data_IF_090457480054
#
_entry.id   IF_090457480054
#
_cell.length_a   1.000
_cell.length_b   1.000
_cell.length_c   1.000
_cell.angle_alpha   90.00
_cell.angle_beta   90.00
_cell.angle_gamma   90.00
#
_symmetry.space_group_name_H-M   'P 1'
#
loop_
_entity.id
_entity.type
_entity.pdbx_description
1 polymer ?
#
# COMPACT_ATOMS: atom_id res chain seq x y z
N UNK A 1 -5.99 -4.17 -36.99
CA UNK A 1 -6.33 -3.42 -36.62
C UNK A 1 -6.90 -4.27 -35.31
N UNK A 2 -6.39 -4.47 -33.70
CA UNK A 2 -7.06 -4.60 -32.94
C UNK A 2 -8.36 -4.07 -32.53
N UNK A 3 -9.51 -4.56 -32.68
CA UNK A 3 -11.06 -4.00 -32.05
C UNK A 3 -11.18 -4.24 -30.73
N UNK A 4 -11.49 -2.68 -30.66
CA UNK A 4 -12.73 -2.50 -29.58
C UNK A 4 -12.89 -3.78 -28.36
N UNK A 5 -11.82 -3.94 -27.46
CA UNK A 5 -12.37 -4.87 -26.45
C UNK A 5 -13.07 -4.20 -25.06
N UNK A 6 -13.79 -4.16 -24.72
CA UNK A 6 -14.95 -3.56 -23.49
C UNK A 6 -14.19 -2.55 -22.24
N UNK A 7 -14.98 -1.68 -22.81
CA UNK A 7 -15.22 0.10 -22.11
C UNK A 7 -15.42 -0.29 -20.69
N UNK A 8 -15.86 -0.92 -19.91
CA UNK A 8 -16.52 -1.97 -18.86
C UNK A 8 -15.03 -2.02 -17.69
N UNK A 9 -14.62 -0.74 -17.10
CA UNK A 9 -14.26 -0.76 -15.87
C UNK A 9 -14.71 -1.62 -14.52
N UNK A 10 -14.44 -3.09 -14.62
CA UNK A 10 -15.16 -3.87 -13.82
C UNK A 10 -14.06 -3.76 -12.27
N UNK A 11 -14.36 -3.70 -11.21
CA UNK A 11 -13.69 -3.92 -9.53
C UNK A 11 -12.64 -5.15 -9.79
N UNK A 12 -11.92 -4.71 -9.67
CA UNK A 12 -10.98 -6.26 -9.00
C UNK A 12 -11.73 -7.16 -8.09
N UNK A 13 -11.47 -8.31 -8.45
CA UNK A 13 -11.85 -9.28 -6.89
C UNK A 13 -10.96 -9.16 -5.76
N UNK A 14 -12.11 -9.01 -4.60
CA UNK A 14 -11.79 -9.08 -3.43
C UNK A 14 -10.60 -9.80 -2.98
N UNK A 15 -9.69 -9.33 -2.73
CA UNK A 15 -8.47 -10.61 -2.32
C UNK A 15 -8.59 -11.48 -1.07
N UNK A 16 -8.29 -12.49 -0.99
CA UNK A 16 -8.66 -13.42 -0.20
C UNK A 16 -7.49 -14.74 0.06
N UNK A 17 -7.31 -14.45 1.92
CA UNK A 17 -6.43 -15.17 2.35
C UNK A 17 -7.39 -16.40 3.33
N UNK A 18 -7.93 -17.06 3.09
CA UNK A 18 -8.71 -17.96 4.02
C UNK A 18 -8.28 -18.24 5.26
N UNK A 19 -7.09 -18.63 5.73
CA UNK A 19 -6.28 -19.65 6.37
C UNK A 19 -5.52 -18.54 7.69
N UNK A 20 -5.39 -17.31 6.73
CA UNK A 20 -4.45 -16.04 7.18
C UNK A 20 -5.63 -15.19 8.07
N UNK A 21 -7.00 -15.24 7.08
CA UNK A 21 -8.27 -14.17 7.67
C UNK A 21 -8.78 -15.07 9.12
N UNK A 22 -8.75 -16.35 9.05
CA UNK A 22 -9.23 -16.96 9.96
C UNK A 22 -8.40 -17.17 11.51
N UNK A 23 -6.76 -16.91 11.20
CA UNK A 23 -6.12 -16.82 12.28
C UNK A 23 -5.77 -15.24 12.72
N UNK A 24 -6.43 -14.32 12.04
CA UNK A 24 -5.71 -12.88 11.75
C UNK A 24 -7.26 -12.04 11.84
N UNK A 25 -7.79 -11.73 12.68
CA UNK A 25 -9.07 -11.43 12.67
C UNK A 25 -9.49 -10.28 11.47
N UNK A 26 -8.56 -8.94 12.27
CA UNK A 26 -7.92 -7.73 11.45
C UNK A 26 -7.86 -7.80 9.81
N UNK A 27 -7.25 -8.77 9.56
CA UNK A 27 -6.82 -8.79 7.93
C UNK A 27 -8.10 -9.01 7.07
N UNK A 28 -8.99 -10.05 7.94
CA UNK A 28 -10.58 -9.61 7.30
C UNK A 28 -11.09 -8.17 6.99
N UNK A 29 -11.02 -7.16 8.22
CA UNK A 29 -11.40 -5.76 8.01
C UNK A 29 -10.67 -5.07 7.12
N UNK A 30 -9.35 -5.18 7.25
CA UNK A 30 -8.18 -4.77 5.76
C UNK A 30 -8.50 -4.93 4.57
N UNK A 31 -9.24 -6.39 4.12
CA UNK A 31 -9.30 -6.65 2.77
C UNK A 31 -10.50 -6.41 2.38
N UNK A 32 -11.65 -6.38 3.35
CA UNK A 32 -12.75 -6.15 3.22
C UNK A 32 -12.81 -4.42 2.60
N UNK A 33 -12.01 -3.87 3.75
CA UNK A 33 -12.15 -2.14 3.52
C UNK A 33 -11.19 -1.75 1.97
N UNK A 34 -9.98 -2.98 1.68
CA UNK A 34 -9.15 -2.80 0.40
C UNK A 34 -10.36 -2.85 -1.00
N UNK A 35 -11.41 -3.68 -0.90
CA UNK A 35 -12.46 -4.35 -2.03
C UNK A 35 -13.76 -3.36 -1.83
N UNK A 36 -13.75 -1.90 -0.94
CA UNK A 36 -15.20 -1.17 -0.66
C UNK A 36 -14.25 -0.28 -1.12
N UNK A 37 -12.76 -0.09 -1.67
CA UNK A 37 -12.34 1.28 -1.97
C UNK A 37 -12.00 0.75 -3.50
N UNK A 38 -11.55 -0.21 -3.49
CA UNK A 38 -11.65 -0.60 -4.88
C UNK A 38 -12.77 -0.52 -5.95
N UNK A 39 -13.82 -0.66 -5.04
CA UNK A 39 -15.06 -0.35 -5.47
C UNK A 39 -15.52 1.11 -6.37
N UNK A 40 -15.67 1.70 -4.84
CA UNK A 40 -15.58 3.04 -5.01
C UNK A 40 -14.25 3.56 -6.62
N UNK A 41 -13.58 3.51 -6.23
CA UNK A 41 -12.31 4.13 -7.49
C UNK A 41 -12.99 3.51 -8.61
N UNK A 42 -13.91 2.15 -8.84
CA UNK A 42 -14.26 1.79 -10.33
C UNK A 42 -15.25 2.43 -10.76
N UNK A 43 -16.05 2.99 -9.41
CA UNK A 43 -17.41 3.51 -10.18
C UNK A 43 -16.96 4.89 -10.07
N UNK A 44 -15.93 5.80 -9.29
CA UNK A 44 -15.56 7.06 -10.11
C UNK A 44 -14.95 7.17 -11.63
N UNK A 45 -13.81 5.73 -11.83
CA UNK A 45 -13.55 5.90 -12.69
C UNK A 45 -14.79 5.97 -13.76
N UNK A 46 -15.67 5.23 -13.83
CA UNK A 46 -16.66 4.98 -14.41
C UNK A 46 -17.85 6.22 -14.90
N UNK A 47 -17.19 7.49 -13.52
CA UNK A 47 -18.24 8.83 -13.54
C UNK A 47 -17.58 9.71 -14.38
N UNK A 48 -16.00 9.60 -14.04
CA UNK A 48 -14.84 10.35 -15.04
C UNK A 48 -15.03 10.31 -16.56
N UNK A 49 -14.98 9.21 -16.78
CA UNK A 49 -15.43 8.40 -18.35
C UNK A 49 -16.59 9.28 -19.16
N UNK A 50 -17.96 8.93 -18.10
CA UNK A 50 -19.21 9.16 -18.69
C UNK A 50 -19.42 10.41 -18.78
N UNK A 51 -19.07 11.63 -17.49
CA UNK A 51 -18.74 12.96 -17.66
C UNK A 51 -18.21 13.84 -18.48
N UNK A 52 -16.94 13.04 -18.23
CA UNK A 52 -16.27 14.53 -18.90
C UNK A 52 -14.85 13.80 -19.78
N UNK A 53 -15.41 12.31 -20.37
CA UNK A 53 -14.93 11.44 -20.89
C UNK A 53 -13.44 11.33 -20.89
N UNK A 54 -12.66 11.21 -19.54
CA UNK A 54 -11.74 11.73 -18.91
C UNK A 54 -10.73 9.65 -19.07
N UNK A 55 -9.82 9.89 -19.19
CA UNK A 55 -9.15 8.66 -18.94
C UNK A 55 -8.05 8.24 -17.96
N UNK A 56 -7.51 7.18 -17.51
CA UNK A 56 -6.14 6.99 -16.22
C UNK A 56 -4.88 7.19 -17.17
N UNK A 57 -3.87 8.19 -16.88
CA UNK A 57 -2.70 8.30 -17.66
C UNK A 57 -1.51 7.09 -16.98
N UNK A 58 -2.20 6.82 -15.63
CA UNK A 58 -1.41 5.55 -15.44
C UNK A 58 -1.87 4.60 -16.23
N UNK A 59 -0.88 3.36 -16.22
CA UNK A 59 -0.71 1.75 -16.86
C UNK A 59 0.42 1.40 -15.75
N UNK A 60 0.74 -0.15 -16.32
CA UNK A 60 0.95 -1.00 -15.64
C UNK A 60 2.55 -0.42 -16.09
N UNK A 61 3.41 -0.83 -15.03
CA UNK A 61 4.99 -0.39 -14.89
C UNK A 61 5.02 0.71 -14.80
N UNK A 62 3.85 1.77 -14.53
CA UNK A 62 4.39 3.30 -14.07
C UNK A 62 4.49 3.67 -12.69
N UNK A 63 5.79 3.48 -12.15
CA UNK A 63 6.56 3.85 -10.66
C UNK A 63 6.32 5.61 -10.05
N UNK A 64 5.77 5.99 -11.24
CA UNK A 64 6.00 7.58 -10.99
C UNK A 64 5.31 8.48 -9.49
N UNK A 65 4.06 7.40 -8.92
CA UNK A 65 3.73 7.80 -7.66
C UNK A 65 4.79 7.20 -6.98
N UNK A 66 5.40 6.46 -6.73
CA UNK A 66 6.88 5.85 -5.99
C UNK A 66 7.75 6.69 -5.97
N UNK A 67 7.97 6.99 -6.96
CA UNK A 67 8.92 8.43 -6.60
C UNK A 67 8.73 10.08 -6.46
N UNK A 68 7.58 10.39 -6.99
CA UNK A 68 7.09 11.87 -6.69
C UNK A 68 6.27 11.81 -5.68
N UNK A 69 5.33 11.23 -5.22
CA UNK A 69 4.23 11.30 -4.74
C UNK A 69 4.51 11.47 -2.86
N UNK A 70 4.78 12.58 -2.07
CA UNK A 70 5.02 13.24 -0.87
C UNK A 70 3.77 12.65 0.02
N UNK A 71 2.73 13.17 -0.08
CA UNK A 71 1.92 13.11 0.94
C UNK A 71 0.81 11.71 0.56
N UNK A 72 1.34 10.43 1.84
CA UNK A 72 0.94 9.26 1.67
C UNK A 72 0.03 8.82 3.24
N UNK A 73 -1.17 9.19 3.40
CA UNK A 73 -1.67 8.64 4.62
C UNK A 73 -1.52 7.12 4.24
N UNK A 74 -0.79 6.96 6.02
CA UNK A 74 -0.75 4.99 5.79
C UNK A 74 -1.69 4.90 7.39
N UNK A 75 -2.25 4.34 7.11
CA UNK A 75 -3.23 3.92 8.23
C UNK A 75 -2.33 2.45 9.15
N UNK A 76 -2.39 2.80 10.71
CA UNK A 76 -2.19 1.53 11.39
C UNK A 76 -2.30 0.07 11.02
N UNK A 77 -3.83 0.00 10.83
CA UNK A 77 -4.19 -1.10 10.45
C UNK A 77 -3.83 -1.68 8.59
N UNK A 78 -3.62 -0.69 7.94
CA UNK A 78 -2.67 -0.90 6.64
C UNK A 78 -0.86 -1.63 6.97
N UNK A 79 -0.45 -0.37 7.85
CA UNK A 79 0.76 -0.87 7.95
C UNK A 79 1.07 -2.29 8.87
N UNK A 80 0.11 -2.93 9.67
CA UNK A 80 -0.22 -4.40 10.42
C UNK A 80 0.45 -5.30 8.90
N UNK A 81 -0.51 -4.99 7.99
CA UNK A 81 -0.98 -5.76 6.64
C UNK A 81 0.13 -5.73 5.76
N UNK A 82 1.06 -4.48 5.94
CA UNK A 82 2.22 -4.73 5.20
C UNK A 82 3.22 -5.47 5.68
N UNK A 83 3.37 -5.71 7.17
CA UNK A 83 3.85 -6.30 7.90
C UNK A 83 3.87 -7.76 7.45
N UNK A 84 2.74 -7.92 7.52
CA UNK A 84 2.52 -9.49 7.59
C UNK A 84 2.20 -9.60 5.99
N UNK A 85 2.31 -9.27 5.04
CA UNK A 85 2.31 -9.52 3.52
C UNK A 85 3.74 -9.92 3.47
N UNK A 86 4.75 -8.63 3.69
CA UNK A 86 6.29 -9.05 3.52
C UNK A 86 6.56 -9.91 3.93
N UNK A 87 6.44 -10.14 5.47
CA UNK A 87 6.89 -11.51 6.10
C UNK A 87 6.64 -12.87 5.52
N UNK A 88 5.04 -12.77 5.66
CA UNK A 88 4.53 -14.38 5.87
C UNK A 88 4.37 -15.39 4.42
N UNK A 89 4.01 -13.62 3.17
CA UNK A 89 3.70 -13.95 2.30
C UNK A 89 4.63 -13.49 0.87
N UNK A 90 5.79 -13.02 0.90
CA UNK A 90 7.27 -13.13 0.07
C UNK A 90 8.50 -14.42 0.60
N UNK A 91 8.99 -14.54 -0.48
CA UNK A 91 9.71 -15.33 -0.82
C UNK A 91 11.17 -14.64 0.04
N UNK A 92 12.17 -15.20 0.32
CA UNK A 92 13.54 -14.88 1.20
C UNK A 92 14.06 -14.18 0.50
N UNK A 93 14.28 -14.05 -1.40
CA UNK A 93 15.36 -12.94 -2.11
C UNK A 93 14.55 -11.79 -1.57
N UNK A 94 12.98 -11.49 -2.08
CA UNK A 94 12.27 -10.84 -1.84
C UNK A 94 12.64 -9.61 -0.49
N UNK A 95 12.55 -10.65 0.70
CA UNK A 95 12.60 -10.28 2.36
C UNK A 95 14.12 -9.33 2.28
N UNK A 96 15.02 -10.39 1.76
CA UNK A 96 16.78 -9.78 1.52
C UNK A 96 16.55 -8.73 0.89
N UNK A 97 15.79 -8.59 -0.21
CA UNK A 97 16.24 -7.11 -0.92
C UNK A 97 15.62 -5.68 -0.16
N UNK A 98 14.70 -6.13 0.09
CA UNK A 98 13.62 -4.78 0.87
C UNK A 98 14.30 -4.86 1.89
N UNK A 99 14.49 -5.64 2.79
CA UNK A 99 15.58 -5.44 3.93
C UNK A 99 16.56 -4.49 3.76
N UNK A 100 17.13 -4.06 2.64
CA UNK A 100 18.27 -3.15 2.60
C UNK A 100 17.41 -2.18 1.99
N UNK A 101 16.71 -2.12 0.99
CA UNK A 101 15.81 -0.60 1.04
C UNK A 101 15.55 0.17 1.92
N UNK A 102 14.81 -0.50 3.12
CA UNK A 102 13.98 -0.18 4.32
C UNK A 102 15.13 0.65 4.96
N UNK A 103 16.29 0.01 5.25
CA UNK A 103 17.41 0.50 6.19
C UNK A 103 18.05 1.70 5.64
N UNK A 104 18.54 2.08 4.43
CA UNK A 104 18.98 2.66 4.20
C UNK A 104 17.82 3.83 3.43
N UNK A 105 16.96 3.82 3.73
CA UNK A 105 15.38 4.74 3.36
C UNK A 105 15.11 5.86 3.68
N UNK A 106 15.52 7.05 3.13
CA UNK A 106 15.45 8.37 3.72
C UNK A 106 13.83 9.14 3.57
N UNK A 107 13.87 9.82 3.69
CA UNK A 107 12.64 10.97 3.30
C UNK A 107 12.62 11.62 1.52
N UNK A 108 13.91 11.87 1.19
CA UNK A 108 13.85 12.34 -0.31
C UNK A 108 13.76 10.70 -0.82
N UNK A 109 14.59 9.61 -0.20
CA UNK A 109 14.12 8.25 -1.43
C UNK A 109 13.06 8.29 -1.86
N UNK A 110 12.72 7.84 -3.22
CA UNK A 110 11.47 6.81 -3.68
C UNK A 110 11.18 6.05 -2.49
N UNK A 111 9.74 6.12 -3.11
CA UNK A 111 9.03 4.97 -1.78
C UNK A 111 10.13 3.40 -1.72
N UNK A 112 9.80 2.67 -0.56
CA UNK A 112 11.17 1.86 -0.19
C UNK A 112 10.34 0.68 -0.70
N UNK A 113 9.35 0.48 -1.34
CA UNK A 113 8.47 -0.50 -1.55
C UNK A 113 8.63 -0.17 -3.54
N UNK A 114 9.26 0.54 -4.39
CA UNK A 114 9.50 0.70 -5.67
C UNK A 114 10.51 -0.23 -5.53
N UNK A 115 10.17 -1.22 -6.92
CA UNK A 115 11.22 -2.04 -7.84
C UNK A 115 10.49 -2.32 -8.95
N UNK A 116 11.54 -2.19 -9.90
CA UNK A 116 11.44 -2.52 -11.42
C UNK A 116 10.24 -1.86 -11.84
N UNK A 117 9.97 -0.39 -11.55
CA UNK A 117 8.61 0.33 -11.91
C UNK A 117 7.59 0.39 -11.60
N UNK A 118 7.03 -0.75 -10.49
CA UNK A 118 6.12 -1.27 -9.84
C UNK A 118 5.90 -0.85 -8.68
N UNK A 119 4.80 -1.06 -8.05
CA UNK A 119 4.64 -1.67 -6.23
C UNK A 119 5.02 -2.75 -5.88
N UNK A 120 6.30 -2.96 -5.19
CA UNK A 120 6.75 -4.28 -4.49
C UNK A 120 5.79 -4.99 -3.77
N UNK A 121 4.65 -4.33 -3.01
CA UNK A 121 3.35 -5.00 -2.04
C UNK A 121 2.12 -4.43 -3.10
N UNK A 122 1.89 -4.11 -4.10
CA UNK A 122 0.73 -4.26 -4.81
C UNK A 122 -0.22 -4.43 -4.07
N UNK A 123 -0.33 -5.72 -3.73
CA UNK A 123 -2.02 -6.32 -3.46
C UNK A 123 -2.23 -5.57 -2.20
N UNK A 124 -0.95 -4.91 -1.05
CA UNK A 124 -1.81 -4.45 0.35
C UNK A 124 -1.22 -3.05 0.45
N UNK A 125 -0.81 -2.53 -1.14
CA UNK A 125 -0.88 -1.33 -1.47
C UNK A 125 -2.02 -0.48 -0.64
N UNK A 126 -1.29 0.90 0.47
CA UNK A 126 -2.53 1.97 0.98
C UNK A 126 -3.77 2.44 0.29
N UNK A 127 -4.63 2.55 0.78
CA UNK A 127 -6.04 3.18 0.10
C UNK A 127 -5.47 4.28 -0.42
N UNK A 128 -4.71 5.45 -0.02
CA UNK A 128 -4.23 6.81 -0.18
C UNK A 128 -3.28 6.51 -1.92
N UNK A 129 -2.64 5.35 -2.29
CA UNK A 129 -1.90 4.89 -2.97
C UNK A 129 -2.91 4.65 -4.38
N UNK A 130 -4.04 3.09 -3.24
CA UNK A 130 -4.95 2.83 -4.27
C UNK A 130 -5.78 3.77 -5.07
N UNK A 131 -5.81 4.83 -4.09
CA UNK A 131 -7.19 5.81 -4.72
C UNK A 131 -6.16 7.31 -5.40
N UNK A 132 -4.67 6.99 -5.58
CA UNK A 132 -3.98 7.91 -6.69
C UNK A 132 -3.92 7.23 -8.04
N UNK A 133 -4.79 8.35 -8.61
CA UNK A 133 -4.94 7.84 -9.98
C UNK A 133 -4.86 9.47 -10.77
N UNK A 134 -3.97 9.29 -11.88
CA UNK A 134 -3.76 10.73 -12.77
C UNK A 134 -4.93 10.47 -14.28
N UNK A 135 -5.33 11.17 -14.31
CA UNK A 135 -6.20 11.50 -15.98
C UNK A 135 -5.36 12.78 -16.31
N UNK A 136 -5.74 12.11 -17.85
CA UNK A 136 -5.47 13.46 -18.87
C UNK A 136 -3.78 12.67 -19.28
N UNK A 137 -2.70 13.70 -18.90
CA UNK A 137 -1.65 12.96 -19.55
C UNK A 137 -0.82 12.70 -18.54
N UNK A 138 0.79 12.03 -19.01
CA UNK A 138 1.10 10.74 -17.99
C UNK A 138 1.88 12.36 -17.37
N UNK A 139 2.71 11.49 -16.16
CA UNK A 139 3.71 12.52 -15.05
C UNK A 139 4.38 13.04 -16.05
N UNK A 140 4.79 14.13 -15.58
CA UNK A 140 6.39 14.65 -16.33
C UNK A 140 7.22 14.05 -15.07
N UNK A 141 8.41 14.29 -15.49
CA UNK A 141 9.54 14.03 -14.65
C UNK A 141 9.92 14.50 -13.35
N UNK A 142 9.88 13.69 -12.08
CA UNK A 142 9.62 14.96 -10.82
C UNK A 142 8.57 15.21 -10.19
N UNK A 143 7.37 15.11 -11.10
CA UNK A 143 6.16 15.85 -10.85
C UNK A 143 5.38 15.06 -10.23
N UNK A 144 5.12 15.58 -8.88
CA UNK A 144 3.81 15.35 -8.27
C UNK A 144 1.96 15.92 -8.61
N UNK A 145 1.72 15.29 -9.78
CA UNK A 145 0.18 15.78 -10.04
C UNK A 145 -0.51 16.23 -8.70
N UNK A 146 -0.70 15.92 -7.55
CA UNK A 146 -1.16 15.85 -6.27
C UNK A 146 -1.03 17.72 -5.97
N UNK A 147 -0.07 17.93 -5.97
CA UNK A 147 0.28 19.62 -5.99
C UNK A 147 0.45 20.48 -6.93
N UNK A 148 0.65 19.72 -8.44
CA UNK A 148 0.80 20.53 -9.52
C UNK A 148 -0.26 20.77 -11.01
N UNK A 149 -1.52 19.40 -10.21
CA UNK A 149 -2.27 19.44 -11.31
C UNK A 149 -3.21 18.73 -10.23
N UNK A 150 -4.02 19.41 -9.46
CA UNK A 150 -5.09 18.64 -8.29
C UNK A 150 -6.10 18.00 -9.10
N UNK A 151 -6.68 18.95 -9.63
CA UNK A 151 -8.06 18.24 -10.52
C UNK A 151 -7.85 17.36 -11.86
N UNK A 152 -6.38 16.72 -11.84
CA UNK A 152 -6.06 15.41 -12.86
C UNK A 152 -6.03 14.44 -11.90
N UNK A 153 -6.22 14.75 -10.72
CA UNK A 153 -6.24 13.50 -9.60
C UNK A 153 -7.56 13.29 -9.16
N UNK A 154 -7.71 11.67 -9.10
CA UNK A 154 -9.16 11.44 -8.68
C UNK A 154 -9.43 11.72 -7.53
N UNK A 155 -10.22 12.41 -7.17
CA UNK A 155 -10.77 12.88 -6.06
C UNK A 155 -11.91 11.69 -5.65
N UNK A 156 -11.59 11.02 -4.16
CA UNK A 156 -12.32 9.76 -3.67
C UNK A 156 -13.59 10.05 -3.46
N UNK A 157 -14.58 9.33 -3.59
CA UNK A 157 -15.75 9.08 -3.29
C UNK A 157 -16.36 9.08 -1.71
N UNK A 158 -16.93 10.21 -1.23
CA UNK A 158 -16.38 9.76 0.61
C UNK A 158 -17.29 8.75 0.75
N UNK A 159 -18.92 8.24 0.65
CA UNK A 159 -19.72 6.91 1.20
C UNK A 159 -18.56 5.71 1.26
N UNK A 160 -17.40 5.62 -0.60
CA UNK A 160 -16.46 4.12 -0.08
C UNK A 160 -15.34 4.62 1.43
N UNK A 161 -14.82 5.62 0.92
CA UNK A 161 -13.93 6.39 2.11
C UNK A 161 -14.43 5.92 3.43
N UNK A 162 -15.39 6.89 3.91
CA UNK A 162 -16.09 6.31 4.98
C UNK A 162 -16.63 4.41 4.98
N UNK A 163 -17.47 3.92 4.53
CA UNK A 163 -17.63 2.90 4.53
C UNK A 163 -16.21 2.38 5.12
N UNK A 164 -15.19 1.86 4.15
CA UNK A 164 -14.39 1.86 4.47
C UNK A 164 -13.55 1.45 5.95
N UNK A 165 -13.51 2.96 6.02
CA UNK A 165 -12.79 3.39 7.39
C UNK A 165 -13.92 2.90 8.67
N UNK A 166 -15.31 2.78 8.26
CA UNK A 166 -16.06 2.50 9.42
C UNK A 166 -15.79 0.57 9.37
N UNK A 167 -15.59 -0.18 8.84
CA UNK A 167 -15.52 -1.28 8.32
C UNK A 167 -13.92 -1.43 9.93
N UNK A 168 -12.93 -0.91 9.67
CA UNK A 168 -11.97 -0.70 9.94
C UNK A 168 -11.63 -0.70 11.63
N UNK A 169 -12.40 0.42 12.21
CA UNK A 169 -12.72 0.97 13.49
C UNK A 169 -12.30 -0.51 14.85
N UNK A 170 -13.09 -1.39 14.45
CA UNK A 170 -13.18 -2.64 15.59
C UNK A 170 -11.58 -2.63 15.98
N UNK A 171 -10.47 -2.55 14.94
CA UNK A 171 -9.05 -2.51 15.03
C UNK A 171 -8.19 -1.49 15.99
N UNK A 172 -8.90 -0.26 16.10
CA UNK A 172 -8.62 0.51 17.20
C UNK A 172 -9.70 0.73 18.38
N UNK A 173 -10.46 -0.35 18.80
CA UNK A 173 -10.96 -0.69 19.79
C UNK A 173 -12.29 -0.18 19.74
N UNK A 174 -12.95 0.56 18.22
CA UNK A 174 -14.23 1.21 18.77
C UNK A 174 -15.30 0.16 17.53
N UNK A 175 -16.05 -0.11 18.54
CA UNK A 175 -17.23 -1.39 18.67
C UNK A 175 -18.61 -1.18 18.74
N UNK A 176 -18.77 -0.14 19.28
CA UNK A 176 -20.24 0.36 19.60
C UNK A 176 -20.47 0.73 18.76
N UNK A 177 -21.59 0.61 18.06
CA UNK A 177 -22.27 1.44 16.86
C UNK A 177 -22.24 2.92 16.94
N UNK A 178 -22.69 3.34 18.29
CA UNK A 178 -22.99 4.69 18.25
C UNK A 178 -21.44 5.36 18.18
N UNK A 179 -20.46 4.86 18.81
CA UNK A 179 -18.74 5.26 19.03
C UNK A 179 -18.38 5.35 17.70
N UNK A 180 -18.60 4.64 16.86
CA UNK A 180 -18.42 3.83 15.30
C UNK A 180 -18.88 5.45 14.13
N UNK A 181 -19.95 5.06 14.32
CA UNK A 181 -20.77 6.80 13.66
C UNK A 181 -20.02 8.00 14.51
N UNK A 182 -19.92 8.41 15.70
CA UNK A 182 -19.26 9.78 16.33
C UNK A 182 -18.12 9.43 15.72
N UNK A 183 -16.93 8.37 15.26
CA UNK A 183 -15.57 8.05 14.93
C UNK A 183 -15.32 8.50 13.83
N UNK A 184 -16.37 8.52 12.78
CA UNK A 184 -16.64 8.54 11.28
C UNK A 184 -17.00 10.27 11.34
N UNK A 185 -17.72 10.75 11.95
CA UNK A 185 -18.18 12.31 11.52
C UNK A 185 -17.29 12.80 12.70
N UNK A 186 -16.16 12.63 13.37
CA UNK A 186 -15.18 13.07 13.89
C UNK A 186 -13.86 13.12 13.26
N UNK A 187 -14.06 12.24 12.34
CA UNK A 187 -12.32 11.94 11.51
C UNK A 187 -11.60 11.43 12.41
N UNK A 188 -11.90 10.58 14.07
CA UNK A 188 -10.84 10.06 14.49
C UNK A 188 -9.85 9.51 14.33
N UNK A 189 -9.93 8.56 13.07
CA UNK A 189 -8.95 7.60 12.63
C UNK A 189 -7.92 8.35 12.17
N UNK A 190 -8.10 9.61 11.72
CA UNK A 190 -6.92 10.55 10.72
C UNK A 190 -5.87 11.11 12.01
N UNK A 191 -6.66 10.90 13.50
CA UNK A 191 -5.52 11.51 14.46
C UNK A 191 -3.91 10.30 14.83
N UNK A 192 -4.63 9.41 13.57
CA UNK A 192 -3.57 8.21 14.12
C UNK A 192 -2.70 7.95 12.37
N UNK A 193 -3.02 8.66 11.64
CA UNK A 193 -1.99 8.41 10.25
C UNK A 193 -0.47 8.92 10.59
N UNK A 194 0.13 8.09 9.58
CA UNK A 194 1.71 8.35 9.71
C UNK A 194 1.81 9.06 7.80
N UNK A 195 2.63 9.30 7.43
CA UNK A 195 2.82 9.44 5.82
C UNK A 195 3.57 8.39 5.91
N UNK A 196 3.40 7.73 4.82
CA UNK A 196 4.55 6.10 4.39
C UNK A 196 5.53 6.71 3.86
N UNK A 197 5.96 7.95 3.66
CA UNK A 197 7.35 8.12 2.96
C UNK A 197 8.05 8.69 3.79
N UNK A 198 7.49 9.16 4.98
CA UNK A 198 8.16 9.27 6.21
C UNK A 198 8.43 8.67 7.32
N UNK A 199 7.49 7.94 7.64
CA UNK A 199 7.58 6.98 8.77
C UNK A 199 8.62 5.95 8.89
N UNK A 200 9.31 5.69 9.98
CA UNK A 200 10.30 4.61 10.25
C UNK A 200 9.96 3.16 9.81
N UNK A 201 10.33 3.32 9.13
CA UNK A 201 10.98 2.01 8.63
C UNK A 201 11.71 0.43 9.03
N UNK A 202 12.58 0.78 9.70
CA UNK A 202 13.87 0.20 10.28
C UNK A 202 12.84 -0.82 11.21
N UNK A 203 11.84 -0.62 11.96
CA UNK A 203 11.74 -2.14 12.77
C UNK A 203 10.88 -3.05 11.69
N UNK A 204 10.34 -2.70 10.41
CA UNK A 204 9.81 -4.34 9.44
C UNK A 204 11.37 -4.98 8.90
N UNK A 205 12.23 -3.96 8.74
CA UNK A 205 13.90 -4.17 8.47
C UNK A 205 14.60 -5.42 9.36
N UNK A 206 14.12 -5.10 10.99
CA UNK A 206 14.36 -5.44 11.71
C UNK A 206 13.89 -7.20 11.94
N UNK A 207 12.35 -7.33 11.44
CA UNK A 207 11.69 -8.37 11.97
C UNK A 207 11.70 -9.11 10.91
N UNK A 208 12.21 -8.40 9.28
CA UNK A 208 12.51 -9.01 8.14
C UNK A 208 13.85 -10.19 8.35
N UNK A 209 14.99 -9.23 9.23
CA UNK A 209 16.08 -9.84 9.51
C UNK A 209 16.19 -11.10 10.43
N UNK A 210 14.80 -11.31 11.24
CA UNK A 210 14.92 -11.81 12.35
C UNK A 210 14.28 -13.37 11.85
N UNK A 211 13.18 -13.00 10.81
CA UNK A 211 12.33 -13.37 9.55
C UNK A 211 13.63 -14.42 8.84
N UNK A 212 14.71 -14.45 8.75
CA UNK A 212 15.77 -15.22 8.03
C UNK A 212 16.37 -15.40 8.63
N UNK A 213 16.65 -16.30 9.79
CA UNK A 213 17.29 -16.34 10.73
C UNK A 213 18.88 -15.76 10.53
N UNK A 214 19.86 -15.59 11.62
CA UNK A 214 21.25 -14.99 11.81
C UNK A 214 21.83 -16.04 10.73
N UNK A 215 22.77 -14.85 10.25
CA UNK A 215 23.96 -15.89 9.12
C UNK A 215 24.24 -17.02 10.39
N UNK A 216 24.70 -18.07 10.12
CA UNK A 216 25.80 -19.36 10.20
C UNK A 216 26.64 -17.91 10.48
N UNK A 217 27.82 -18.29 12.09
CA UNK A 217 28.37 -17.50 12.04
C UNK A 217 29.28 -18.83 11.91
N UNK A 218 30.26 -18.70 10.26
CA UNK A 218 31.55 -19.16 9.96
C UNK A 218 31.92 -19.11 11.11
N UNK A 219 32.31 -20.36 11.78
CA UNK A 219 33.08 -20.86 12.83
C UNK A 219 34.77 -21.17 12.43
N UNK A 220 35.52 -20.04 12.20
CA UNK A 220 36.63 -19.99 11.71
C UNK A 220 37.62 -20.54 12.51
N UNK A 221 37.55 -21.54 13.33
CA UNK A 221 38.30 -22.46 14.15
C UNK A 221 38.51 -23.64 13.33
N UNK A 222 39.62 -23.82 12.16
CA UNK A 222 40.15 -24.97 12.21
C UNK A 222 41.27 -24.39 11.16
N UNK A 223 42.81 -24.55 11.29
CA UNK A 223 43.07 -25.31 12.05
C UNK A 223 44.82 -24.90 12.02
N UNK A 224 45.81 -24.32 12.66
CA UNK A 224 47.02 -24.17 11.70
C UNK A 224 48.38 -24.38 13.68
N UNK A 225 48.37 -25.56 14.00
CA UNK A 225 48.88 -25.62 14.82
C UNK A 225 49.68 -26.94 13.88
N UNK A 226 51.45 -26.95 14.37
CA UNK A 226 52.36 -28.14 13.55
C UNK A 226 52.79 -27.92 12.42
N UNK A 227 53.80 -26.82 12.49
CA UNK A 227 55.39 -27.31 11.89
C UNK A 227 56.47 -25.92 12.82
N UNK A 228 56.78 -27.21 13.65
CA UNK A 228 58.49 -26.70 13.87
C UNK A 228 58.28 -27.75 15.33
#
# INVERSE_FOLDING_TARGET
MPTTRNDIVTPPRRLSFPEDEARLPWLGMLLDAYDIIDQGITLALQREKRKHNRRPACREGCGGCCRTHKDIPLYPLEMTGIYWYVIEKRDRAFRQELAEKLAGHTPSSPCPFLADDACSIYPVRPVACRQFIVFGGPCGEGEDPYHTRRTDVLTPLPDFRDKAFYIMLPFYGITKETEKEAAIRNNIIHARVRNLKTTDWNPLAQRIAESLGEPEKTDGSENSREAQ
#
